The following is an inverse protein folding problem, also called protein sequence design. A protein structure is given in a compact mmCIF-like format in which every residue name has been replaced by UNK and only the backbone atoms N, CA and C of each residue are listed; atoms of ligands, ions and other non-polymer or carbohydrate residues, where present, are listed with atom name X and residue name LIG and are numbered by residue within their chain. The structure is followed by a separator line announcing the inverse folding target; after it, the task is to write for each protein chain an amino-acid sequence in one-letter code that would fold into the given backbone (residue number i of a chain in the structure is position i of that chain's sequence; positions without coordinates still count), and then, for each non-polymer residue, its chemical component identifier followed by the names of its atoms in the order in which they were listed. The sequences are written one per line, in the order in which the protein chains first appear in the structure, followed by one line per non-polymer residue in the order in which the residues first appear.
data_IF_434819168336
#
_entry.id   IF_434819168336
#
_cell.length_a   1.000
_cell.length_b   1.000
_cell.length_c   1.000
_cell.angle_alpha   90.00
_cell.angle_beta   90.00
_cell.angle_gamma   90.00
#
_symmetry.space_group_name_H-M   'P 1'
#
loop_
_entity.id
_entity.type
_entity.pdbx_description
1 polymer ?
#
# COMPACT_ATOMS: atom_id res chain seq x y z
N UNK A 1 -9.13 -18.45 6.77
CA UNK A 1 -8.56 -17.54 8.12
C UNK A 1 -8.72 -16.65 7.56
N UNK A 2 -8.88 -15.32 8.72
CA UNK A 2 -9.37 -14.48 8.89
C UNK A 2 -8.01 -13.74 9.85
N UNK A 3 -8.18 -12.31 9.67
CA UNK A 3 -6.72 -11.17 10.30
C UNK A 3 -6.53 -11.42 11.91
N UNK A 4 -7.64 -12.05 12.50
CA UNK A 4 -7.76 -12.30 13.95
C UNK A 4 -6.76 -14.14 14.12
N UNK A 5 -7.37 -14.54 13.18
CA UNK A 5 -6.08 -16.08 13.15
C UNK A 5 -4.83 -15.82 12.92
N UNK A 6 -3.80 -14.70 12.46
CA UNK A 6 -2.95 -14.49 12.10
C UNK A 6 -1.94 -14.02 13.22
N UNK A 7 -0.55 -14.17 13.34
CA UNK A 7 0.36 -13.51 14.46
C UNK A 7 -0.03 -12.51 15.27
N UNK A 8 0.41 -12.19 16.39
CA UNK A 8 0.00 -10.79 16.98
C UNK A 8 0.91 -10.07 15.79
N UNK A 9 1.90 -10.33 15.76
CA UNK A 9 2.88 -9.01 14.60
C UNK A 9 2.58 -9.09 13.50
N UNK A 10 2.01 -10.13 13.34
CA UNK A 10 1.50 -9.52 11.42
C UNK A 10 0.00 -8.32 11.94
N UNK A 11 -0.94 -9.24 12.82
CA UNK A 11 -1.88 -7.97 12.63
C UNK A 11 -1.34 -6.53 13.30
N UNK A 12 -0.54 -6.36 14.16
CA UNK A 12 0.22 -5.40 14.29
C UNK A 12 1.00 -4.47 13.73
N UNK A 13 1.59 -4.88 12.63
CA UNK A 13 2.54 -4.44 11.42
C UNK A 13 1.22 -4.22 10.31
N UNK A 14 0.15 -4.79 9.93
CA UNK A 14 -0.13 -4.19 9.28
C UNK A 14 -1.20 -3.19 9.09
N UNK A 15 -1.91 -3.08 11.01
CA UNK A 15 -2.57 -2.28 10.85
C UNK A 15 -1.46 -0.73 10.91
N UNK A 16 -0.23 -1.14 11.31
CA UNK A 16 0.80 0.26 11.54
C UNK A 16 0.69 0.55 10.12
N UNK A 17 0.82 -0.55 9.19
CA UNK A 17 1.04 0.29 7.64
C UNK A 17 0.26 0.90 7.60
N UNK A 18 -0.86 0.16 7.32
CA UNK A 18 -2.54 0.71 7.38
C UNK A 18 -2.78 2.34 7.84
N UNK A 19 -2.58 2.28 8.96
CA UNK A 19 -2.27 3.51 9.85
C UNK A 19 -1.51 5.20 8.87
N UNK A 20 -0.02 4.59 8.59
CA UNK A 20 0.85 5.18 8.41
C UNK A 20 0.74 5.74 6.19
N UNK A 21 -0.20 4.96 5.52
CA UNK A 21 -0.22 4.94 4.74
C UNK A 21 -1.46 6.00 4.62
N UNK A 22 -2.41 6.05 5.24
CA UNK A 22 -3.57 6.96 5.65
C UNK A 22 -2.91 8.79 5.98
N UNK A 23 -1.95 8.04 6.50
CA UNK A 23 -1.35 9.39 7.30
C UNK A 23 -0.76 10.40 6.03
N UNK A 24 -0.22 9.47 5.23
CA UNK A 24 1.40 10.09 4.22
C UNK A 24 0.02 10.38 3.19
N UNK A 25 -0.91 9.85 2.34
CA UNK A 25 -1.73 10.56 1.52
C UNK A 25 -2.60 11.22 2.17
N UNK A 26 -3.05 11.24 3.42
CA UNK A 26 -4.14 12.76 4.45
C UNK A 26 -2.92 14.00 4.03
N UNK A 27 -1.76 13.49 4.71
CA UNK A 27 -0.89 15.12 4.15
C UNK A 27 -0.21 15.57 3.35
N UNK A 28 -0.09 14.62 2.23
CA UNK A 28 -0.08 14.70 0.49
C UNK A 28 -1.83 15.54 0.22
N UNK A 29 -3.06 14.99 0.61
CA UNK A 29 -3.97 15.94 -0.01
C UNK A 29 -4.23 17.23 0.52
N UNK A 30 -3.97 17.09 1.86
CA UNK A 30 -3.83 18.73 2.17
C UNK A 30 -3.54 19.62 1.76
N UNK A 31 -1.56 19.22 1.76
CA UNK A 31 -0.47 20.07 0.85
C UNK A 31 -1.30 20.46 -0.52
N UNK A 32 -1.90 19.97 -1.33
CA UNK A 32 -1.90 19.81 -3.07
C UNK A 32 -3.58 20.72 -2.40
N UNK A 33 -4.30 20.86 -1.76
CA UNK A 33 -6.05 21.65 -1.51
C UNK A 33 -4.80 22.54 -0.54
N UNK A 34 -4.39 23.10 -0.30
CA UNK A 34 -4.08 24.43 0.20
C UNK A 34 -3.50 25.33 -0.93
N UNK A 35 -2.59 24.54 -1.28
CA UNK A 35 -2.19 25.27 -2.63
C UNK A 35 -2.85 25.49 -3.93
N UNK A 36 -4.04 24.42 -3.98
CA UNK A 36 -5.31 25.02 -5.04
C UNK A 36 -5.92 26.51 -4.16
N UNK A 37 -6.14 26.28 -2.92
CA UNK A 37 -7.09 27.18 -2.64
C UNK A 37 -6.16 28.62 -2.13
N UNK A 38 -4.94 28.43 -2.07
CA UNK A 38 -3.88 29.25 -2.05
C UNK A 38 -4.09 30.33 -3.62
N UNK A 39 -4.13 30.02 -4.55
CA UNK A 39 -3.99 29.98 -5.69
C UNK A 39 -6.00 30.53 -5.91
N UNK A 40 -6.65 29.93 -5.45
CA UNK A 40 -7.95 30.50 -5.66
C UNK A 40 -8.40 31.69 -4.54
N UNK A 41 -7.41 32.03 -4.27
CA UNK A 41 -7.69 33.44 -3.20
C UNK A 41 -7.10 34.50 -3.93
N UNK A 42 -5.72 34.20 -4.36
CA UNK A 42 -5.13 35.24 -5.97
C UNK A 42 -5.75 35.62 -6.78
N UNK A 43 -6.92 34.38 -7.32
CA UNK A 43 -7.94 35.03 -8.47
C UNK A 43 -8.47 36.16 -8.49
N UNK A 44 -8.98 36.55 -7.21
CA UNK A 44 -9.41 37.84 -7.45
C UNK A 44 -8.48 39.04 -6.35
N UNK A 45 -8.12 39.76 -7.63
CA UNK A 45 -7.82 40.99 -6.64
C UNK A 45 -8.77 41.94 -6.49
N UNK A 46 -8.74 41.67 -4.93
CA UNK A 46 -9.84 42.14 -4.06
C UNK A 46 -8.92 43.00 -3.12
N UNK A 47 -9.07 44.03 -2.89
CA UNK A 47 -8.60 45.40 -2.07
C UNK A 47 -8.27 45.40 -0.93
N UNK A 48 -8.78 44.34 -0.06
CA UNK A 48 -9.30 44.09 1.36
C UNK A 48 -8.08 43.15 1.88
N UNK A 49 -6.93 43.54 2.78
CA UNK A 49 -6.51 42.76 3.64
C UNK A 49 -6.59 41.71 4.14
N UNK A 50 -7.99 41.80 4.39
CA UNK A 50 -8.36 40.12 4.59
C UNK A 50 -8.00 39.02 4.03
N UNK A 51 -8.14 39.03 2.50
CA UNK A 51 -7.56 38.09 0.93
C UNK A 51 -6.42 37.49 1.25
N UNK A 52 -5.41 39.10 1.51
CA UNK A 52 -3.72 38.27 1.30
C UNK A 52 -3.94 37.89 2.99
N UNK A 53 -4.18 37.83 3.91
CA UNK A 53 -4.20 37.30 5.07
C UNK A 53 -4.60 36.05 4.99
N UNK A 54 -5.62 35.76 4.74
CA UNK A 54 -6.21 34.42 4.20
C UNK A 54 -5.44 33.56 3.22
N UNK A 55 -5.24 34.71 2.57
CA UNK A 55 -4.23 33.18 1.08
C UNK A 55 -2.73 33.05 1.84
N UNK A 56 -1.96 34.41 2.47
CA UNK A 56 -0.91 33.82 3.37
C UNK A 56 -0.98 32.92 4.60
N UNK A 57 -1.74 32.27 5.90
CA UNK A 57 -2.34 31.36 6.44
C UNK A 57 -2.52 30.53 5.34
N UNK A 58 -2.85 29.94 4.43
CA UNK A 58 -3.29 29.31 3.01
C UNK A 58 -1.91 28.46 2.70
N UNK A 59 -0.81 29.47 2.28
CA UNK A 59 -0.01 28.95 1.99
C UNK A 59 0.99 28.67 2.97
N UNK A 60 0.91 28.92 4.36
CA UNK A 60 1.51 28.84 5.37
C UNK A 60 1.12 27.51 5.97
N UNK A 61 -0.01 27.19 5.64
CA UNK A 61 -0.81 26.06 5.94
C UNK A 61 0.06 24.42 4.75
N UNK A 62 -0.01 25.06 3.35
CA UNK A 62 0.60 24.19 2.70
C UNK A 62 2.01 24.03 3.17
N UNK A 63 2.67 24.79 3.05
CA UNK A 63 4.29 24.83 3.81
C UNK A 63 4.45 24.12 5.09
N UNK A 64 3.23 23.86 5.99
CA UNK A 64 3.01 23.31 7.22
C UNK A 64 3.34 22.02 6.66
N UNK A 65 2.30 21.15 5.82
CA UNK A 65 2.12 19.76 5.25
C UNK A 65 3.03 19.45 4.68
N UNK A 66 3.98 20.08 3.72
CA UNK A 66 4.96 19.86 2.89
C UNK A 66 6.58 19.25 3.87
N UNK A 67 6.57 20.60 4.94
CA UNK A 67 7.68 20.24 6.42
C UNK A 67 7.16 18.92 6.79
N UNK A 68 6.20 18.64 7.38
CA UNK A 68 5.30 17.57 7.86
C UNK A 68 5.15 16.05 7.01
N UNK A 69 5.41 16.09 5.55
CA UNK A 69 5.75 15.08 4.54
C UNK A 69 7.12 14.94 4.56
N UNK A 70 8.21 15.91 4.93
CA UNK A 70 9.13 15.48 4.75
C UNK A 70 9.77 14.78 6.32
N UNK A 71 9.06 15.76 7.68
CA UNK A 71 9.74 15.08 8.90
C UNK A 71 8.92 13.99 9.41
N UNK A 72 7.99 13.55 8.77
CA UNK A 72 7.13 13.09 9.59
C UNK A 72 7.71 11.31 8.98
N UNK A 73 7.96 11.36 7.42
CA UNK A 73 8.43 10.29 7.05
C UNK A 73 7.45 9.09 7.09
N UNK A 74 6.20 9.42 7.09
CA UNK A 74 4.94 8.16 7.06
C UNK A 74 5.24 7.43 6.03
N UNK A 75 5.81 7.57 5.09
CA UNK A 75 5.96 6.43 3.71
C UNK A 75 6.55 5.65 4.24
N UNK A 76 8.41 5.63 4.80
CA UNK A 76 9.37 5.16 5.05
C UNK A 76 8.72 3.84 6.18
N UNK A 77 8.07 4.20 7.10
CA UNK A 77 7.32 3.72 8.52
C UNK A 77 6.21 2.87 7.64
N UNK A 78 5.50 3.13 6.73
CA UNK A 78 4.52 2.30 5.64
C UNK A 78 4.92 1.25 5.12
N UNK A 79 5.87 1.51 4.40
CA UNK A 79 6.84 0.59 3.62
C UNK A 79 7.09 -0.59 4.67
N UNK A 80 8.12 -0.09 5.98
CA UNK A 80 8.74 -1.22 6.87
C UNK A 80 8.07 -1.84 7.49
N UNK A 81 6.54 -1.46 7.70
CA UNK A 81 5.47 -1.91 8.53
C UNK A 81 4.96 -3.21 7.63
N UNK A 82 4.94 -2.79 6.53
CA UNK A 82 4.08 -3.50 5.45
C UNK A 82 4.69 -4.89 5.02
N UNK A 83 6.54 -4.29 4.88
CA UNK A 83 7.29 -5.46 4.64
C UNK A 83 7.55 -6.90 5.77
N UNK A 84 7.57 -5.98 7.06
CA UNK A 84 7.20 -6.98 8.36
C UNK A 84 5.82 -7.83 8.43
N UNK A 85 4.84 -7.33 7.67
CA UNK A 85 3.52 -8.01 7.86
C UNK A 85 3.28 -9.08 6.35
N UNK A 86 4.01 -8.74 5.86
CA UNK A 86 4.29 -9.87 4.47
C UNK A 86 5.08 -11.01 4.91
N UNK A 87 6.20 -10.45 5.42
CA UNK A 87 7.23 -11.64 6.06
C UNK A 87 6.73 -12.38 6.79
N UNK A 88 5.85 -12.17 7.80
CA UNK A 88 5.08 -12.72 9.23
C UNK A 88 4.48 -13.38 8.44
N UNK A 89 3.60 -13.23 7.57
CA UNK A 89 2.63 -14.08 6.68
C UNK A 89 2.80 -14.59 5.93
N UNK A 90 3.90 -15.02 5.76
CA UNK A 90 5.02 -15.59 4.66
C UNK A 90 5.34 -17.19 5.43
N UNK A 91 5.82 -16.37 7.29
CA UNK A 91 6.42 -17.76 7.67
C UNK A 91 4.84 -18.35 8.34
N UNK A 92 4.15 -17.88 8.52
CA UNK A 92 2.60 -18.32 8.82
C UNK A 92 2.16 -19.10 7.72
N UNK A 93 2.02 -19.14 7.05
CA UNK A 93 1.63 -20.32 5.85
C UNK A 93 2.74 -21.13 5.61
N UNK A 94 4.21 -20.79 5.60
CA UNK A 94 5.09 -22.48 5.65
C UNK A 94 4.85 -22.80 6.87
N UNK A 95 4.84 -22.49 7.71
CA UNK A 95 4.40 -23.19 9.26
C UNK A 95 3.39 -23.60 9.24
N UNK A 96 1.77 -23.15 8.91
CA UNK A 96 0.15 -23.54 9.07
C UNK A 96 0.65 -24.96 7.79
N UNK A 97 1.16 -25.06 6.67
CA UNK A 97 1.65 -25.92 5.34
C UNK A 97 2.47 -27.13 6.00
N UNK A 98 3.21 -26.79 7.12
CA UNK A 98 4.23 -27.86 7.30
C UNK A 98 5.30 -28.07 6.26
N UNK A 99 5.54 -26.62 5.56
CA UNK A 99 6.55 -26.39 4.90
C UNK A 99 7.60 -25.97 4.91
N UNK A 100 9.01 -26.85 4.77
CA UNK A 100 10.47 -26.15 5.26
C UNK A 100 10.65 -24.84 5.50
N UNK A 101 10.78 -23.88 6.70
CA UNK A 101 11.79 -24.60 7.85
C UNK A 101 10.51 -25.15 9.06
N UNK A 102 9.65 -25.74 8.32
CA UNK A 102 8.63 -25.78 9.51
C UNK A 102 8.30 -27.48 9.16
N UNK A 103 8.50 -27.80 8.89
CA UNK A 103 8.86 -29.56 8.77
C UNK A 103 8.75 -30.62 9.60
N UNK A 104 9.81 -30.28 10.89
CA UNK A 104 9.41 -30.81 11.93
C UNK A 104 8.29 -31.23 12.79
N UNK A 105 8.52 -32.10 13.46
CA UNK A 105 7.76 -32.18 14.80
C UNK A 105 7.15 -30.85 15.42
N UNK A 106 5.85 -30.79 15.88
CA UNK A 106 4.89 -29.92 16.27
C UNK A 106 5.63 -28.70 17.24
N UNK A 107 6.13 -29.22 18.17
CA UNK A 107 7.07 -28.29 19.23
C UNK A 107 8.21 -27.76 18.60
N UNK A 108 8.86 -28.49 17.80
CA UNK A 108 10.56 -27.72 17.26
C UNK A 108 10.04 -26.90 16.32
N UNK A 109 8.99 -27.10 15.41
CA UNK A 109 8.53 -26.10 14.19
C UNK A 109 8.10 -24.52 15.16
N UNK A 110 7.56 -24.88 15.79
CA UNK A 110 6.40 -23.72 17.24
C UNK A 110 7.54 -22.72 17.63
N UNK A 111 8.92 -23.64 18.12
CA UNK A 111 9.93 -22.90 18.71
C UNK A 111 10.56 -21.96 17.81
N UNK A 112 10.73 -22.87 16.65
CA UNK A 112 11.26 -22.29 15.09
C UNK A 112 10.71 -21.10 14.79
N UNK A 113 9.04 -20.55 14.66
CA UNK A 113 8.29 -20.11 14.18
C UNK A 113 8.55 -18.61 15.10
N UNK A 114 8.56 -19.11 16.71
CA UNK A 114 8.70 -18.03 17.74
C UNK A 114 9.97 -17.08 17.19
N UNK A 115 11.20 -17.97 17.07
CA UNK A 115 12.69 -17.67 16.89
C UNK A 115 12.71 -16.71 15.69
N UNK A 116 11.81 -17.35 14.59
CA UNK A 116 12.48 -16.52 13.43
C UNK A 116 11.32 -15.28 13.58
N UNK A 117 10.12 -15.33 14.40
CA UNK A 117 9.16 -14.02 14.12
C UNK A 117 10.13 -12.87 14.91
N UNK A 118 10.60 -13.19 16.24
CA UNK A 118 11.41 -12.45 16.94
C UNK A 118 12.62 -11.68 16.16
N UNK A 119 13.37 -12.86 15.31
CA UNK A 119 14.65 -12.13 14.16
C UNK A 119 14.11 -11.18 13.83
N UNK A 120 13.12 -11.41 13.12
CA UNK A 120 12.16 -10.48 12.13
C UNK A 120 11.90 -8.90 13.07
N UNK A 121 11.11 -9.22 13.80
CA UNK A 121 10.99 -8.24 14.47
C UNK A 121 12.21 -7.69 15.27
N UNK A 122 13.08 -8.51 15.33
CA UNK A 122 14.66 -7.48 15.36
C UNK A 122 15.25 -6.97 14.74
N UNK A 123 15.31 -7.25 13.81
CA UNK A 123 15.82 -6.56 12.05
C UNK A 123 15.10 -5.35 11.59
N UNK A 124 13.54 -5.37 12.60
CA UNK A 124 13.00 -3.79 12.21
C UNK A 124 12.34 -2.90 14.08
N UNK A 125 13.28 -3.08 14.57
CA UNK A 125 13.15 -2.78 16.01
C UNK A 125 12.99 -1.41 16.13
N UNK A 126 13.02 -0.30 15.24
CA UNK A 126 12.59 1.33 15.03
C UNK A 126 11.06 1.03 15.15
N UNK A 127 10.47 -0.31 14.58
CA UNK A 127 9.03 -0.25 14.27
C UNK A 127 8.54 -0.70 15.30
N UNK A 128 9.09 -1.58 16.71
CA UNK A 128 8.40 -2.25 17.69
C UNK A 128 8.01 -0.89 18.28
N UNK A 129 8.42 -0.14 18.89
CA UNK A 129 8.01 1.13 19.60
C UNK A 129 6.88 1.83 18.86
N UNK A 130 6.52 1.60 17.59
CA UNK A 130 5.34 1.91 17.38
C UNK A 130 4.10 1.57 17.03
N UNK A 131 3.81 0.32 17.82
CA UNK A 131 3.04 -1.16 17.64
C UNK A 131 2.07 -0.82 19.00
N UNK A 132 0.61 0.03 18.82
CA UNK A 132 -0.53 0.19 19.52
C UNK A 132 -0.90 -0.98 20.05
N UNK A 133 -0.53 -2.39 19.65
CA UNK A 133 -1.27 -3.44 19.61
C UNK A 133 -0.65 -4.29 20.99
N UNK A 134 -1.72 -4.97 21.39
CA UNK A 134 -1.42 -5.94 22.42
C UNK A 134 -0.19 -6.60 22.69
N UNK A 135 0.99 -6.56 23.25
CA UNK A 135 2.14 -6.83 23.56
C UNK A 135 1.87 -8.80 23.84
N UNK A 136 1.13 -8.73 24.57
CA UNK A 136 0.49 -9.86 25.21
C UNK A 136 -0.36 -10.83 24.60
N UNK A 137 -0.47 -10.98 22.87
CA UNK A 137 -1.01 -11.25 22.06
C UNK A 137 -0.45 -12.21 21.60
N UNK A 138 -0.90 -13.61 21.42
CA UNK A 138 -0.48 -14.41 20.85
C UNK A 138 -0.11 -14.89 19.96
N UNK A 139 1.54 -15.49 19.29
CA UNK A 139 2.00 -15.37 18.26
C UNK A 139 1.90 -16.58 17.41
N UNK A 140 1.45 -17.67 18.31
CA UNK A 140 1.21 -18.71 17.38
C UNK A 140 -0.92 -19.05 18.12
N UNK A 141 -1.18 -19.24 16.69
CA UNK A 141 -2.88 -18.76 17.04
C UNK A 141 -3.18 -20.54 17.16
N UNK A 142 -4.70 -20.67 17.90
CA UNK A 142 -5.28 -22.17 17.55
C UNK A 142 -5.46 -22.55 16.29
N UNK A 143 -6.24 -21.28 15.42
CA UNK A 143 -6.27 -21.62 14.57
C UNK A 143 -4.97 -21.85 13.22
N UNK A 144 -4.05 -21.65 14.03
CA UNK A 144 -3.07 -21.85 13.10
C UNK A 144 -2.74 -23.66 13.41
N UNK A 145 -2.42 -23.47 14.86
CA UNK A 145 -2.22 -25.18 15.41
C UNK A 145 -3.41 -26.06 14.47
N UNK A 146 -4.43 -25.58 14.59
CA UNK A 146 -5.81 -26.93 13.89
C UNK A 146 -5.62 -26.80 12.42
N UNK A 147 -5.55 -25.46 11.73
CA UNK A 147 -4.49 -26.36 10.36
C UNK A 147 -3.50 -27.17 10.34
N UNK A 148 -2.28 -26.64 10.62
CA UNK A 148 -1.34 -27.35 10.68
C UNK A 148 -1.76 -28.98 11.24
N UNK A 149 -2.77 -29.49 12.04
CA UNK A 149 -2.70 -30.71 12.35
C UNK A 149 -3.34 -31.44 11.40
N UNK A 150 -4.58 -30.63 10.62
CA UNK A 150 -5.03 -31.34 9.44
C UNK A 150 -4.24 -32.29 8.68
N UNK A 151 -4.51 -32.93 7.96
CA UNK A 151 -4.55 -34.07 6.23
C UNK A 151 -3.84 -33.48 5.68
N UNK A 152 -2.81 -33.83 4.98
CA UNK A 152 -2.30 -33.40 3.50
C UNK A 152 -3.50 -32.39 2.87
N UNK A 153 -4.99 -33.09 2.18
CA UNK A 153 -5.52 -32.82 1.58
C UNK A 153 -6.31 -31.49 2.33
N UNK A 154 -6.65 -31.57 3.28
CA UNK A 154 -7.23 -30.13 3.69
C UNK A 154 -6.19 -29.33 3.49
N UNK A 155 -5.12 -29.48 3.77
CA UNK A 155 -3.89 -28.00 4.18
C UNK A 155 -3.89 -27.36 2.59
N UNK A 156 -3.90 -28.55 1.65
CA UNK A 156 -3.76 -28.19 0.34
C UNK A 156 -5.05 -27.33 -0.34
N UNK A 157 -5.88 -27.76 -0.11
CA UNK A 157 -7.43 -26.90 0.00
C UNK A 157 -7.17 -25.76 0.84
N UNK A 158 -6.68 -25.76 2.04
CA UNK A 158 -6.92 -24.65 2.85
C UNK A 158 -5.67 -23.31 2.02
N UNK A 159 -4.98 -24.05 1.47
CA UNK A 159 -3.71 -22.97 1.23
C UNK A 159 -4.02 -22.22 -0.54
N UNK A 160 -4.56 -23.43 -1.16
CA UNK A 160 -5.44 -22.88 -2.35
C UNK A 160 -6.34 -21.84 -2.26
N UNK A 161 -7.44 -22.24 -1.09
CA UNK A 161 -8.51 -21.04 -1.09
C UNK A 161 -7.94 -20.16 -0.21
N UNK A 162 -7.39 -19.99 1.21
CA UNK A 162 -7.23 -19.05 2.18
C UNK A 162 -6.26 -18.17 1.49
N UNK A 163 -5.00 -18.64 0.93
CA UNK A 163 -3.57 -18.14 0.24
C UNK A 163 -3.59 -17.76 -1.27
N UNK A 164 -3.66 -18.62 -1.60
CA UNK A 164 -3.69 -18.73 -3.55
C UNK A 164 -4.88 -17.62 -4.44
N UNK A 165 -5.65 -18.47 -4.10
CA UNK A 165 -6.80 -18.03 -4.67
C UNK A 165 -7.50 -16.09 -4.36
N UNK A 166 -7.62 -16.16 -2.64
CA UNK A 166 -7.20 -14.78 -2.16
C UNK A 166 -6.43 -13.88 -2.59
N UNK A 167 -5.21 -14.08 -2.31
CA UNK A 167 -3.92 -13.38 -3.23
C UNK A 167 -3.88 -12.51 -4.44
N UNK A 168 -4.67 -14.34 -5.62
CA UNK A 168 -5.20 -13.71 -6.74
C UNK A 168 -6.09 -12.75 -6.93
N UNK A 169 -7.31 -12.86 -5.99
CA UNK A 169 -8.44 -12.14 -6.29
C UNK A 169 -8.05 -10.45 -5.77
N UNK A 170 -7.25 -10.50 -4.47
CA UNK A 170 -6.62 -9.37 -4.32
C UNK A 170 -5.83 -8.37 -5.16
N UNK A 171 -5.05 -9.30 -5.73
CA UNK A 171 -4.12 -8.24 -7.05
C UNK A 171 -5.06 -7.90 -8.25
N UNK A 172 -6.28 -8.85 -8.54
CA UNK A 172 -6.53 -9.17 -9.67
C UNK A 172 -7.85 -7.27 -9.21
N UNK A 173 -8.01 -7.76 -8.66
CA UNK A 173 -9.44 -5.98 -7.99
C UNK A 173 -8.61 -5.13 -7.34
N UNK A 174 -6.76 -4.92 -7.05
CA UNK A 174 -6.02 -4.01 -6.94
C UNK A 174 -5.55 -3.45 -8.81
N UNK A 175 -5.64 -3.81 -9.15
CA UNK A 175 -5.09 -3.93 -10.47
C UNK A 175 -6.18 -2.90 -10.88
N UNK A 176 -7.67 -3.44 -11.23
CA UNK A 176 -8.49 -3.06 -11.77
C UNK A 176 -8.70 -1.62 -10.92
N UNK A 177 -9.00 -1.56 -9.61
CA UNK A 177 -9.22 -0.55 -9.20
C UNK A 177 -7.87 0.60 -9.35
N UNK A 178 -6.85 0.11 -9.46
CA UNK A 178 -5.75 1.48 -9.72
C UNK A 178 -5.60 2.00 -10.89
N UNK A 179 -6.24 1.11 -12.17
CA UNK A 179 -6.42 0.79 -13.41
C UNK A 179 -7.48 2.71 -13.80
N UNK A 180 -8.48 1.77 -12.92
CA UNK A 180 -10.17 3.06 -13.03
C UNK A 180 -9.28 4.79 -12.40
N UNK A 181 -8.77 4.66 -11.06
CA UNK A 181 -8.23 5.37 -10.69
C UNK A 181 -7.07 6.31 -11.49
N UNK A 182 -6.26 5.79 -11.95
CA UNK A 182 -5.36 5.93 -12.85
C UNK A 182 -5.76 6.98 -14.35
N UNK A 183 -7.09 6.35 -14.83
CA UNK A 183 -7.77 7.34 -16.28
C UNK A 183 -8.82 8.14 -15.33
N UNK A 184 -9.05 8.25 -13.78
CA UNK A 184 -9.88 8.80 -13.49
C UNK A 184 -8.98 10.19 -13.17
N UNK A 185 -8.01 9.99 -12.88
CA UNK A 185 -6.95 11.58 -12.35
C UNK A 185 -6.50 12.12 -13.39
N UNK A 186 -6.09 10.84 -14.64
CA UNK A 186 -5.36 11.27 -15.75
C UNK A 186 -6.42 12.45 -16.90
N UNK A 187 -7.83 12.39 -16.14
CA UNK A 187 -9.02 12.59 -17.45
C UNK A 187 -8.75 14.27 -16.40
N UNK A 188 -9.03 14.28 -15.12
CA UNK A 188 -9.43 15.40 -14.24
C UNK A 188 -8.01 16.20 -15.02
N UNK A 189 -6.78 15.77 -14.97
CA UNK A 189 -5.27 16.73 -15.48
C UNK A 189 -5.62 16.95 -16.50
N UNK A 190 -6.18 16.61 -18.05
CA UNK A 190 -6.76 16.80 -19.07
C UNK A 190 -7.69 17.97 -19.51
N UNK A 191 -8.74 17.72 -18.57
CA UNK A 191 -9.81 18.56 -18.24
C UNK A 191 -9.61 19.65 -17.30
N UNK A 192 -8.68 20.07 -16.73
CA UNK A 192 -7.96 21.07 -16.41
C UNK A 192 -7.02 22.19 -17.33
N UNK A 193 -6.58 21.13 -17.96
CA UNK A 193 -5.52 21.93 -18.98
C UNK A 193 -6.11 22.36 -19.47
N UNK A 194 -7.16 21.57 -20.32
CA UNK A 194 -8.07 22.03 -21.59
C UNK A 194 -8.91 23.12 -21.02
N UNK A 195 -9.10 23.29 -20.23
CA UNK A 195 -10.30 24.61 -19.68
C UNK A 195 -9.33 25.96 -19.28
N UNK A 196 -7.86 25.73 -18.49
CA UNK A 196 -6.50 26.75 -18.48
C UNK A 196 -6.41 27.43 -19.89
N UNK A 197 -6.23 26.54 -21.05
CA UNK A 197 -6.13 26.78 -21.97
C UNK A 197 -6.70 27.92 -22.68
N UNK A 198 -8.31 26.87 -22.88
CA UNK A 198 -9.32 28.20 -23.55
C UNK A 198 -9.13 29.29 -22.48
N UNK A 199 -9.31 29.42 -21.02
CA UNK A 199 -9.00 30.53 -20.38
C UNK A 199 -8.45 31.49 -20.70
N UNK A 200 -7.19 31.30 -21.27
CA UNK A 200 -5.47 31.86 -21.03
C UNK A 200 -6.23 32.12 -22.90
N UNK A 201 -6.53 31.80 -23.93
CA UNK A 201 -7.07 32.10 -25.03
C UNK A 201 -8.46 33.46 -25.32
N UNK A 202 -9.39 32.88 -24.09
CA UNK A 202 -10.16 33.73 -23.88
C UNK A 202 -9.94 35.08 -23.44
N UNK A 203 -8.59 35.07 -22.55
CA UNK A 203 -8.18 36.07 -22.49
C UNK A 203 -7.76 37.51 -22.90
N UNK A 204 -7.07 36.69 -24.12
CA UNK A 204 -6.69 37.44 -25.31
C UNK A 204 -7.33 38.13 -26.16
N UNK A 205 -8.87 37.51 -26.47
CA UNK A 205 -10.19 38.36 -26.54
C UNK A 205 -10.77 39.27 -26.25
N UNK A 206 -11.25 38.74 -25.18
CA UNK A 206 -11.77 39.71 -23.56
C UNK A 206 -10.77 40.55 -22.64
N UNK A 207 -9.68 41.04 -23.04
CA UNK A 207 -8.54 41.78 -22.10
C UNK A 207 -9.34 42.45 -20.85
N UNK A 208 -10.80 43.35 -21.16
CA UNK A 208 -11.03 43.97 -20.63
C UNK A 208 -12.04 42.76 -19.08
N UNK A 209 -12.18 41.87 -18.88
CA UNK A 209 -12.14 40.61 -18.32
C UNK A 209 -11.08 40.80 -17.31
N UNK A 210 -11.74 41.38 -15.36
CA UNK A 210 -10.44 41.39 -14.72
C UNK A 210 -9.98 40.05 -14.22
N UNK A 211 -10.78 39.06 -14.34
CA UNK A 211 -10.87 37.93 -13.72
C UNK A 211 -11.08 36.35 -14.51
N UNK A 212 -9.76 36.10 -14.53
CA UNK A 212 -9.44 34.69 -15.39
C UNK A 212 -8.80 33.59 -14.61
N UNK A 213 -9.50 32.11 -14.36
CA UNK A 213 -9.05 31.11 -13.76
C UNK A 213 -8.51 30.51 -13.57
N UNK A 214 -7.15 31.29 -14.91
CA UNK A 214 -6.18 30.03 -15.21
C UNK A 214 -5.47 29.76 -14.46
N UNK A 215 -4.62 30.04 -13.95
CA UNK A 215 -3.68 30.07 -12.62
C UNK A 215 -4.59 28.88 -11.52
N UNK A 216 -5.45 28.80 -11.32
CA UNK A 216 -6.61 27.77 -10.33
C UNK A 216 -6.56 26.82 -11.60
N UNK A 217 -6.89 26.76 -12.89
CA UNK A 217 -6.86 25.47 -13.03
C UNK A 217 -5.54 24.73 -13.33
N UNK A 218 -4.87 25.87 -13.59
CA UNK A 218 -2.65 25.13 -14.10
C UNK A 218 -2.74 24.59 -12.14
N UNK A 219 -3.27 25.19 -11.10
CA UNK A 219 -3.21 24.37 -9.90
C UNK A 219 -3.42 23.16 -9.53
N UNK A 220 -5.04 23.08 -10.22
CA UNK A 220 -5.73 21.82 -9.97
C UNK A 220 -5.13 20.76 -11.12
N UNK A 221 -4.64 21.30 -11.92
CA UNK A 221 -3.88 20.05 -13.03
C UNK A 221 -2.53 19.71 -12.29
N UNK A 222 -2.13 20.77 -11.68
CA UNK A 222 -0.04 20.56 -11.40
C UNK A 222 -0.48 19.34 -9.98
N UNK A 223 -1.24 19.59 -9.04
CA UNK A 223 -1.89 19.25 -8.10
C UNK A 223 -2.47 17.89 -8.11
N UNK A 224 -3.79 17.58 -9.30
CA UNK A 224 -3.86 16.45 -9.60
C UNK A 224 -3.01 14.82 -10.40
N UNK A 225 -1.68 15.51 -10.81
CA UNK A 225 -0.66 15.32 -11.94
C UNK A 225 0.14 14.84 -10.15
N UNK A 226 0.13 15.68 -9.50
CA UNK A 226 1.25 15.53 -8.30
C UNK A 226 0.83 14.08 -7.64
N UNK A 227 -0.57 14.26 -7.21
CA UNK A 227 -1.27 13.22 -6.51
C UNK A 227 -1.36 12.10 -7.36
N UNK A 228 -1.50 11.62 -8.85
CA UNK A 228 -1.24 10.74 -9.70
C UNK A 228 0.10 10.18 -9.48
N UNK A 229 1.02 11.00 -9.44
CA UNK A 229 2.84 10.82 -9.46
C UNK A 229 3.28 9.67 -8.36
N UNK A 230 2.61 10.21 -7.35
CA UNK A 230 2.82 9.79 -6.06
C UNK A 230 2.61 8.66 -5.92
N UNK A 231 0.96 8.44 -6.08
CA UNK A 231 0.22 6.98 -6.25
C UNK A 231 0.73 6.01 -6.92
N UNK A 232 1.48 6.65 -8.22
CA UNK A 232 1.84 5.78 -9.03
C UNK A 232 1.22 4.25 -9.49
N UNK A 233 -0.29 4.86 -9.98
CA UNK A 233 -1.65 4.22 -9.77
C UNK A 233 -1.49 3.21 -11.15
N UNK A 234 -0.46 3.67 -12.50
CA UNK A 234 -0.42 3.14 -13.55
C UNK A 234 0.38 1.59 -13.06
N UNK A 235 1.72 1.84 -12.77
CA UNK A 235 2.84 0.84 -12.31
C UNK A 235 2.42 0.46 -11.64
N UNK A 236 1.47 0.42 -10.58
CA UNK A 236 0.78 -0.45 -9.46
C UNK A 236 0.08 -1.11 -10.00
N UNK A 237 -1.18 -0.79 -11.32
CA UNK A 237 -1.85 -1.79 -11.74
C UNK A 237 -1.24 -2.52 -13.02
N UNK A 238 -0.21 -1.99 -13.41
CA UNK A 238 1.30 -3.05 -14.51
C UNK A 238 1.60 -4.25 -13.64
N UNK A 239 1.95 -3.82 -12.25
CA UNK A 239 2.70 -4.60 -11.69
C UNK A 239 1.33 -6.21 -10.99
N UNK A 240 0.29 -5.54 -10.53
CA UNK A 240 -0.63 -6.35 -9.68
C UNK A 240 -1.13 -7.19 -11.19
N UNK A 241 -1.20 -6.86 -11.98
CA UNK A 241 -2.04 -7.61 -12.85
C UNK A 241 -1.21 -8.91 -13.41
N UNK A 242 0.17 -8.18 -13.79
CA UNK A 242 1.23 -9.70 -13.79
C UNK A 242 1.89 -10.12 -12.81
N UNK A 243 1.02 -10.46 -11.59
CA UNK A 243 1.24 -10.77 -10.58
C UNK A 243 0.12 -11.51 -10.25
N UNK A 244 -1.24 -10.88 -10.52
CA UNK A 244 -2.25 -11.95 -10.37
C UNK A 244 -2.59 -12.91 -11.46
N UNK A 245 -1.51 -12.83 -12.75
CA UNK A 245 -1.56 -13.54 -13.51
C UNK A 245 -0.79 -14.60 -13.40
N UNK A 246 0.55 -14.56 -12.73
CA UNK A 246 1.70 -15.14 -12.01
C UNK A 246 0.91 -16.17 -11.04
N UNK A 247 0.27 -15.97 -10.50
CA UNK A 247 -0.62 -16.71 -9.51
C UNK A 247 -1.43 -17.41 -9.73
N UNK A 248 -2.52 -17.35 -10.84
CA UNK A 248 -2.79 -18.28 -12.00
C UNK A 248 -1.90 -19.28 -12.20
N UNK A 249 -0.71 -19.35 -12.49
CA UNK A 249 -0.14 -20.12 -13.16
C UNK A 249 0.21 -21.06 -11.94
N UNK A 250 1.00 -20.53 -10.79
CA UNK A 250 1.37 -21.11 -9.59
C UNK A 250 0.10 -22.15 -9.35
N UNK A 251 -1.19 -21.34 -9.29
CA UNK A 251 -2.12 -21.91 -8.98
C UNK A 251 -2.40 -23.42 -9.67
N UNK A 252 -2.66 -23.26 -10.47
CA UNK A 252 -2.72 -24.90 -11.73
C UNK A 252 -1.92 -25.36 -11.52
N UNK A 253 -0.25 -25.44 -11.05
CA UNK A 253 1.08 -26.26 -10.74
C UNK A 253 0.48 -27.06 -8.75
N UNK A 254 -0.32 -26.72 -8.43
CA UNK A 254 -1.06 -26.83 -7.18
C UNK A 254 -1.80 -27.99 -7.37
N UNK A 255 -2.22 -28.09 -8.04
CA UNK A 255 -3.44 -29.22 -8.82
C UNK A 255 -2.66 -30.59 -9.06
N UNK A 256 -1.32 -30.44 -8.94
CA UNK A 256 -0.01 -31.83 -9.61
C UNK A 256 0.25 -32.46 -8.43
N UNK A 257 0.27 -31.97 -6.97
CA UNK A 257 0.68 -32.03 -5.85
C UNK A 257 -0.05 -33.29 -5.45
N UNK A 258 0.60 -34.13 -4.57
CA UNK A 258 0.13 -35.00 -4.10
C UNK A 258 0.67 -35.97 -2.41
N UNK A 259 2.04 -35.52 -2.58
CA UNK A 259 2.85 -35.84 -1.30
C UNK A 259 2.81 -34.23 -0.48
N UNK A 260 3.54 -34.98 0.73
CA UNK A 260 4.03 -34.03 1.84
C UNK A 260 5.03 -33.32 1.41
N UNK A 261 6.19 -33.82 1.17
CA UNK A 261 7.42 -33.13 0.52
C UNK A 261 7.15 -32.22 -0.82
N UNK A 262 6.26 -32.53 -1.80
CA UNK A 262 5.98 -32.13 -3.18
C UNK A 262 5.43 -30.65 -2.75
N UNK A 263 4.49 -31.10 -1.42
CA UNK A 263 3.09 -29.78 -0.97
C UNK A 263 4.60 -28.88 -0.37
N UNK A 264 5.48 -29.37 0.79
CA UNK A 264 6.32 -28.75 1.42
C UNK A 264 7.06 -27.14 0.19
N UNK A 265 7.89 -28.30 -0.84
CA UNK A 265 8.38 -27.86 -1.78
C UNK A 265 7.68 -26.31 -2.38
N UNK A 266 6.40 -26.75 -2.87
CA UNK A 266 5.67 -25.86 -3.54
C UNK A 266 5.21 -24.97 -2.75
N UNK A 267 5.22 -24.73 -1.78
CA UNK A 267 4.68 -23.60 -0.55
C UNK A 267 5.28 -22.96 -0.57
N UNK A 268 6.78 -23.59 -0.21
CA UNK A 268 8.41 -22.34 -0.12
C UNK A 268 8.49 -22.18 -1.70
N UNK A 269 8.24 -22.43 -2.98
CA UNK A 269 8.65 -21.81 -3.65
C UNK A 269 7.66 -20.53 -4.22
N UNK A 270 6.30 -20.69 -3.78
CA UNK A 270 5.27 -19.76 -3.95
C UNK A 270 5.17 -18.74 -3.25
N UNK A 271 5.79 -18.91 -1.72
CA UNK A 271 5.84 -18.10 -0.66
C UNK A 271 7.11 -17.54 -1.07
N UNK A 272 8.65 -18.06 -1.31
CA UNK A 272 9.59 -17.12 -2.13
C UNK A 272 9.52 -16.30 -3.23
N UNK A 273 8.51 -16.63 -4.37
CA UNK A 273 7.85 -16.06 -5.23
C UNK A 273 7.13 -14.71 -5.13
N UNK A 274 6.01 -14.74 -3.81
CA UNK A 274 5.11 -13.77 -3.16
C UNK A 274 6.10 -12.71 -2.83
N UNK A 275 7.28 -13.06 -1.69
CA UNK A 275 8.06 -12.08 -0.89
C UNK A 275 9.41 -11.36 -2.22
N UNK A 276 9.85 -12.14 -3.51
CA UNK A 276 10.61 -11.59 -4.33
C UNK A 276 9.58 -10.24 -5.06
N UNK A 277 8.25 -10.39 -5.15
CA UNK A 277 7.38 -9.44 -5.40
C UNK A 277 7.39 -8.27 -4.72
N UNK A 278 7.29 -8.59 -3.58
CA UNK A 278 7.09 -7.43 -2.73
C UNK A 278 8.49 -6.53 -2.53
N UNK A 279 9.87 -7.63 -2.59
CA UNK A 279 11.04 -6.94 -2.65
C UNK A 279 11.30 -6.13 -3.54
N UNK A 280 10.78 -6.49 -4.91
CA UNK A 280 11.07 -5.52 -6.02
C UNK A 280 9.85 -4.37 -6.46
N UNK A 281 8.57 -4.53 -5.34
CA UNK A 281 8.12 -3.20 -5.50
C UNK A 281 8.85 -2.10 -4.39
N UNK A 282 9.69 -2.89 -3.37
CA UNK A 282 10.54 -2.01 -2.35
C UNK A 282 11.45 -1.25 -3.44
N UNK A 283 12.72 -2.47 -3.88
CA UNK A 283 13.47 -1.48 -4.93
C UNK A 283 13.16 -0.32 -5.79
N UNK A 284 12.25 -0.90 -6.39
CA UNK A 284 11.62 0.24 -7.64
C UNK A 284 11.52 1.40 -6.90
N UNK A 285 11.62 1.70 -5.74
CA UNK A 285 11.48 3.06 -5.04
C UNK A 285 12.98 4.15 -4.78
N UNK A 286 14.12 3.32 -4.94
CA UNK A 286 15.55 3.81 -4.30
C UNK A 286 15.93 4.51 -5.53
N UNK A 287 15.12 4.28 -7.44
CA UNK A 287 15.86 4.59 -8.73
C UNK A 287 15.02 5.42 -8.64
#
# INVERSE_FOLDING_TARGET
MRTEDFPALYRSADDLAARQQRLFFLLLRCNLVFLVLGAALSFGSVDHWLIALLQALTLLAALAFSVALYTIRAERVWYAARALAESTKTLTWRFISRAEPFDDADEDSERSLQSRLAATLRQNRELAGRFQSDLEARQITECMRSLRSDDLEKRIATYRLHRISNQRTWYASKAKENSSRSRACFTIVVVANTFAVASALLKIKFPDFKYWPTDVLVAIASGALAYLQSKRYSELAASYALTAHEIGVVEEQLAQVKGEREFSLFVGDAENAFSREHTQWEARKDI
#
